data_IF_152684998162
#
_entry.id   IF_152684998162
#
_cell.length_a   1.000
_cell.length_b   1.000
_cell.length_c   1.000
_cell.angle_alpha   90.00
_cell.angle_beta   90.00
_cell.angle_gamma   90.00
#
_symmetry.space_group_name_H-M   'P 1'
#
loop_
_entity.id
_entity.type
_entity.pdbx_description
1 polymer ?
#
# COMPACT_ATOMS: atom_id res chain seq x y z
N UNK A 1 7.21 -58.61 14.57
CA UNK A 1 7.75 -57.52 15.91
C UNK A 1 8.58 -56.29 14.48
N UNK A 2 7.63 -55.26 14.52
CA UNK A 2 9.07 -53.96 13.41
C UNK A 2 10.23 -54.07 14.42
N UNK A 3 11.55 -54.25 13.76
CA UNK A 3 12.40 -53.42 14.69
C UNK A 3 12.82 -52.03 15.35
N UNK A 4 13.12 -52.23 16.60
CA UNK A 4 13.25 -50.38 17.02
C UNK A 4 14.11 -49.68 16.29
N UNK A 5 14.18 -50.40 15.18
CA UNK A 5 15.26 -48.72 14.14
C UNK A 5 14.00 -48.16 13.41
N UNK A 6 12.95 -49.24 13.02
CA UNK A 6 12.19 -48.53 12.02
C UNK A 6 11.04 -48.20 12.81
N UNK A 7 10.73 -48.32 13.79
CA UNK A 7 10.28 -47.06 14.69
C UNK A 7 10.53 -45.94 14.81
N UNK A 8 11.49 -45.96 15.18
CA UNK A 8 12.56 -44.61 15.58
C UNK A 8 12.40 -44.24 13.85
N UNK A 9 12.62 -44.24 12.68
CA UNK A 9 12.40 -43.56 11.47
C UNK A 9 11.19 -43.54 11.43
N UNK A 10 10.04 -43.82 11.33
CA UNK A 10 8.70 -43.22 11.36
C UNK A 10 8.11 -42.46 11.98
N UNK A 11 9.02 -42.03 13.93
CA UNK A 11 8.34 -40.94 14.32
C UNK A 11 9.13 -40.16 13.80
N UNK A 12 10.49 -39.91 13.70
CA UNK A 12 11.25 -38.69 12.68
C UNK A 12 10.55 -38.18 11.90
N UNK A 13 10.27 -39.67 11.02
CA UNK A 13 8.95 -39.40 9.60
C UNK A 13 7.75 -38.44 9.54
N UNK A 14 7.18 -39.01 10.75
CA UNK A 14 6.18 -38.05 11.43
C UNK A 14 6.15 -36.30 11.91
N UNK A 15 7.17 -36.41 12.93
CA UNK A 15 8.12 -35.19 13.33
C UNK A 15 8.33 -33.96 12.02
N UNK A 16 8.91 -35.20 11.02
CA UNK A 16 9.28 -34.02 9.91
C UNK A 16 8.25 -33.39 8.50
N UNK A 17 7.16 -34.01 9.07
CA UNK A 17 5.81 -34.11 8.45
C UNK A 17 4.86 -33.22 9.05
N UNK A 18 4.66 -33.36 10.30
CA UNK A 18 4.17 -32.37 11.70
C UNK A 18 4.89 -30.84 11.08
N UNK A 19 6.37 -30.78 11.71
CA UNK A 19 6.71 -28.96 11.08
C UNK A 19 6.15 -29.21 9.98
N UNK A 20 6.24 -29.55 8.47
CA UNK A 20 6.73 -29.21 7.32
C UNK A 20 4.91 -28.10 7.35
N UNK A 21 3.78 -29.25 7.93
CA UNK A 21 2.49 -28.73 7.88
C UNK A 21 1.96 -27.13 8.75
N UNK A 22 3.03 -27.64 10.13
CA UNK A 22 2.80 -26.49 10.69
C UNK A 22 3.85 -25.05 9.79
N UNK A 23 4.92 -25.36 9.74
CA UNK A 23 5.36 -24.37 8.42
C UNK A 23 4.45 -24.05 7.75
N UNK A 24 4.03 -24.45 6.81
CA UNK A 24 3.11 -24.59 5.65
C UNK A 24 1.67 -23.43 6.43
N UNK A 25 0.89 -23.95 7.41
CA UNK A 25 0.00 -23.20 7.75
C UNK A 25 0.95 -21.74 8.72
N UNK A 26 1.74 -21.55 8.77
CA UNK A 26 2.05 -20.45 9.64
C UNK A 26 2.57 -19.45 8.43
N UNK A 27 2.92 -19.78 7.49
CA UNK A 27 3.13 -19.10 6.06
C UNK A 27 2.34 -18.84 5.02
N UNK A 28 1.13 -19.44 5.64
CA UNK A 28 -0.37 -18.77 4.85
C UNK A 28 -0.78 -18.08 5.97
N UNK A 29 -0.83 -18.06 6.85
CA UNK A 29 -1.85 -17.21 8.35
C UNK A 29 -0.82 -16.25 8.59
N UNK A 30 0.23 -15.97 7.87
CA UNK A 30 1.38 -14.58 8.15
C UNK A 30 0.37 -13.37 7.81
N UNK A 31 0.24 -12.31 8.46
CA UNK A 31 -0.55 -10.81 8.10
C UNK A 31 0.59 -10.79 7.12
N UNK A 32 -0.32 -9.50 6.16
CA UNK A 32 0.01 -8.58 5.56
C UNK A 32 1.67 -8.01 6.00
N UNK A 33 2.62 -7.79 5.19
CA UNK A 33 3.32 -6.81 5.46
C UNK A 33 3.37 -5.46 6.31
N UNK A 34 4.04 -4.57 6.91
CA UNK A 34 4.14 -3.21 7.39
C UNK A 34 5.16 -2.37 6.94
N UNK A 35 4.86 -1.57 6.28
CA UNK A 35 6.27 -0.59 6.09
C UNK A 35 5.94 0.97 6.73
N UNK A 36 6.38 0.59 7.73
CA UNK A 36 5.95 1.71 9.11
C UNK A 36 7.23 3.32 8.93
N UNK A 37 6.78 4.46 8.28
CA UNK A 37 8.13 5.21 7.97
C UNK A 37 7.23 6.77 8.03
N UNK A 38 8.34 7.32 8.41
CA UNK A 38 8.30 9.15 7.87
C UNK A 38 9.22 9.37 6.58
N UNK A 39 8.64 10.04 5.44
CA UNK A 39 9.76 10.50 4.59
C UNK A 39 11.06 11.57 5.11
N UNK A 40 12.18 11.39 4.67
CA UNK A 40 13.36 11.30 4.93
C UNK A 40 13.86 11.04 5.95
N UNK A 41 13.39 9.60 6.17
CA UNK A 41 13.97 8.65 7.01
C UNK A 41 15.32 8.05 6.34
N UNK A 42 16.47 7.49 6.46
CA UNK A 42 17.31 6.51 6.05
C UNK A 42 16.71 5.14 5.43
N UNK A 43 16.89 4.95 4.79
CA UNK A 43 15.90 3.52 3.95
C UNK A 43 16.28 2.50 4.79
N UNK A 44 17.51 2.51 4.64
CA UNK A 44 17.77 1.29 5.92
C UNK A 44 17.54 1.05 7.66
N UNK A 45 17.40 2.27 7.65
CA UNK A 45 16.33 2.62 9.33
C UNK A 45 14.71 2.31 8.95
N UNK A 46 14.50 2.69 8.02
CA UNK A 46 12.75 2.01 7.42
C UNK A 46 12.84 0.42 7.70
N UNK A 47 13.54 -0.09 6.98
CA UNK A 47 13.92 -1.88 6.69
C UNK A 47 14.20 -2.18 7.50
N UNK A 48 14.81 -2.05 8.46
CA UNK A 48 15.16 -2.48 10.02
C UNK A 48 13.93 -2.04 10.84
N UNK A 49 13.31 -1.34 10.99
CA UNK A 49 11.77 -0.87 12.20
C UNK A 49 10.45 -1.59 11.29
N UNK A 50 10.27 -2.02 10.03
CA UNK A 50 9.29 -2.34 9.48
C UNK A 50 9.08 -4.03 9.53
N UNK A 51 7.97 -4.27 9.76
CA UNK A 51 7.81 -5.84 9.31
C UNK A 51 7.57 -5.77 7.99
N UNK A 52 8.50 -6.19 7.21
CA UNK A 52 8.18 -5.96 5.55
C UNK A 52 9.55 -6.89 5.03
N UNK A 53 9.12 -7.05 4.05
CA UNK A 53 10.25 -8.03 3.10
C UNK A 53 10.81 -6.78 2.03
N UNK A 54 11.00 -5.66 2.51
CA UNK A 54 12.40 -4.80 2.12
C UNK A 54 13.36 -5.10 1.64
N UNK A 55 13.98 -5.33 0.50
CA UNK A 55 15.61 -5.60 0.26
C UNK A 55 16.33 -4.53 1.31
N UNK A 56 17.57 -5.58 1.21
CA UNK A 56 18.86 -4.49 1.46
C UNK A 56 18.94 -3.39 0.82
N UNK A 57 18.80 -1.88 0.98
CA UNK A 57 19.67 -0.80 -0.29
C UNK A 57 21.01 -1.42 -0.94
N UNK A 58 20.57 -1.33 -2.17
CA UNK A 58 21.93 -1.34 -3.06
C UNK A 58 22.97 -0.04 -3.06
N UNK A 59 24.03 -0.53 -3.07
CA UNK A 59 25.36 0.79 -3.02
C UNK A 59 25.37 1.43 -4.15
N UNK A 60 25.04 0.44 -5.68
CA UNK A 60 24.78 0.82 -6.76
C UNK A 60 23.81 1.35 -7.43
N UNK A 61 23.19 1.48 -6.53
CA UNK A 61 20.98 1.54 -7.33
C UNK A 61 20.48 2.67 -6.01
N UNK A 62 20.39 3.95 -6.64
CA UNK A 62 19.78 5.10 -5.51
C UNK A 62 18.20 5.01 -5.65
N UNK A 63 17.39 4.12 -6.30
CA UNK A 63 15.84 3.81 -6.46
C UNK A 63 15.10 4.16 -5.53
N UNK A 64 15.78 2.72 -4.56
CA UNK A 64 14.45 2.36 -3.74
C UNK A 64 14.31 0.82 -3.69
N UNK A 65 13.53 0.30 -3.57
CA UNK A 65 13.00 -1.03 -3.24
C UNK A 65 11.30 -1.19 -3.03
N UNK A 66 10.82 -2.93 -3.76
CA UNK A 66 9.42 -2.88 -3.71
C UNK A 66 9.72 -4.30 -2.50
N UNK A 67 8.43 -4.00 -2.07
CA UNK A 67 7.86 -4.99 -1.16
C UNK A 67 7.53 -6.43 -1.72
N UNK A 68 8.00 -7.63 -1.61
CA UNK A 68 7.39 -9.26 -2.15
C UNK A 68 6.39 -9.60 -1.55
N UNK A 69 6.06 -9.48 -0.81
CA UNK A 69 4.60 -9.15 -0.18
C UNK A 69 3.62 -8.26 -0.07
N UNK A 70 2.61 -9.13 0.33
CA UNK A 70 1.12 -7.96 0.17
C UNK A 70 1.62 -6.99 1.44
N UNK A 71 1.28 -5.65 1.67
CA UNK A 71 2.07 -4.92 2.07
C UNK A 71 0.77 -3.46 2.58
N UNK A 72 0.73 -2.80 3.66
CA UNK A 72 0.23 -1.70 3.83
C UNK A 72 1.16 -0.85 4.45
N UNK A 73 0.88 0.44 4.07
CA UNK A 73 1.67 1.66 4.80
C UNK A 73 1.67 1.80 5.73
N UNK A 74 1.87 2.37 7.25
CA UNK A 74 1.43 3.14 8.23
C UNK A 74 2.58 4.35 8.26
N UNK A 75 2.06 5.42 7.70
CA UNK A 75 3.14 6.94 7.22
C UNK A 75 2.90 7.30 9.01
N UNK A 76 4.16 7.24 9.76
CA UNK A 76 4.23 7.84 10.92
C UNK A 76 4.46 9.25 11.37
N UNK A 77 4.36 9.80 10.39
CA UNK A 77 4.62 11.47 10.99
C UNK A 77 3.62 11.84 12.14
N UNK A 78 3.97 12.35 13.21
CA UNK A 78 3.21 12.82 14.05
C UNK A 78 1.34 13.71 14.46
N UNK A 79 1.91 14.36 12.83
CA UNK A 79 0.59 15.05 12.93
C UNK A 79 -0.12 14.36 11.56
N UNK A 80 0.86 14.26 10.76
CA UNK A 80 0.27 13.66 8.96
C UNK A 80 -0.50 12.58 8.91
N UNK A 81 0.20 11.58 10.14
CA UNK A 81 -0.01 10.09 9.76
C UNK A 81 -1.44 9.40 9.21
N UNK A 82 -0.69 8.60 8.83
CA UNK A 82 -2.59 7.42 7.94
C UNK A 82 -1.88 6.18 7.98
N UNK A 83 -3.14 5.29 7.81
CA UNK A 83 -2.54 4.20 7.11
C UNK A 83 -3.57 3.49 6.26
N UNK A 84 -2.96 3.05 5.12
CA UNK A 84 -3.56 2.10 4.31
C UNK A 84 -3.97 1.00 4.14
N UNK A 85 -4.84 0.56 3.38
CA UNK A 85 -5.30 -1.02 3.08
C UNK A 85 -3.95 -1.95 3.01
N UNK A 86 -3.72 -3.17 2.86
CA UNK A 86 -2.68 -4.32 2.35
C UNK A 86 -2.64 -3.57 0.88
N UNK A 87 -1.75 -4.12 0.04
CA UNK A 87 -1.39 -3.92 -1.10
C UNK A 87 -0.67 -4.65 -1.69
N UNK A 88 -0.69 -5.23 -3.31
CA UNK A 88 -0.64 -6.13 -3.91
C UNK A 88 1.44 -5.47 -4.34
N UNK A 89 1.64 -4.52 -4.58
CA UNK A 89 2.70 -3.70 -4.50
C UNK A 89 2.68 -2.55 -3.45
N UNK A 90 3.69 -2.31 -3.04
CA UNK A 90 4.56 -1.12 -2.60
C UNK A 90 5.80 -0.74 -2.89
N UNK A 91 6.04 -0.10 -3.24
CA UNK A 91 7.22 0.49 -3.23
C UNK A 91 7.87 1.72 -2.36
N UNK A 92 8.90 1.85 -1.92
CA UNK A 92 9.56 2.77 -1.19
C UNK A 92 11.21 3.50 -2.25
N UNK A 93 10.72 4.54 -2.79
CA UNK A 93 11.86 5.44 -3.40
C UNK A 93 12.45 6.22 -2.31
N UNK A 94 13.70 5.99 -3.17
CA UNK A 94 15.04 7.19 -2.20
C UNK A 94 15.32 8.27 -3.28
N UNK A 95 16.16 9.27 -2.60
CA UNK A 95 16.79 9.97 -2.91
C UNK A 95 18.20 9.69 -3.06
N UNK A 96 19.44 10.40 -3.79
CA UNK A 96 20.75 10.01 -4.34
C UNK A 96 21.45 9.90 -2.73
N UNK A 97 20.94 9.99 -1.75
CA UNK A 97 21.64 10.03 -0.06
C UNK A 97 21.03 9.10 0.63
N UNK A 98 20.17 8.37 -0.17
CA UNK A 98 19.55 6.70 0.37
C UNK A 98 18.31 7.18 1.39
N UNK A 99 17.78 8.12 1.64
CA UNK A 99 16.92 8.70 2.21
C UNK A 99 15.12 8.67 0.97
N UNK A 100 14.20 7.88 1.95
CA UNK A 100 12.80 8.22 1.63
C UNK A 100 12.42 9.25 1.14
N UNK A 101 12.06 9.49 -0.45
CA UNK A 101 11.65 10.44 -0.42
C UNK A 101 10.23 10.44 -1.29
N UNK A 102 9.56 9.30 -1.40
CA UNK A 102 8.27 8.82 -2.00
C UNK A 102 7.80 7.14 -1.56
N UNK A 103 6.15 6.82 -2.05
CA UNK A 103 5.83 5.72 -1.36
C UNK A 103 4.57 5.78 -2.73
N UNK A 104 4.87 4.84 -3.49
CA UNK A 104 3.61 4.39 -4.16
C UNK A 104 2.88 2.66 -3.94
N UNK A 105 1.88 3.16 -3.63
CA UNK A 105 1.06 1.53 -3.72
C UNK A 105 -0.27 1.58 -4.31
N UNK A 106 -0.21 -0.27 -5.36
CA UNK A 106 -1.00 -0.14 -5.90
C UNK A 106 -1.30 -1.34 -6.19
N UNK A 107 -1.97 -2.17 -6.68
CA UNK A 107 -3.58 -2.39 -6.34
C UNK A 107 -3.94 -2.81 -4.91
N UNK A 108 -4.89 -2.68 -4.18
CA UNK A 108 -5.24 -3.60 -2.91
C UNK A 108 -4.61 -5.03 -3.09
N UNK A 109 -4.78 -5.80 -2.72
CA UNK A 109 -4.15 -7.43 -2.08
C UNK A 109 -5.33 -8.36 -3.18
N UNK A 110 -6.69 -7.97 -3.13
CA UNK A 110 -7.67 -8.46 -4.41
C UNK A 110 -8.05 -6.82 -4.73
N UNK A 111 -8.26 -6.61 -6.49
CA UNK A 111 -9.55 -5.42 -7.17
C UNK A 111 -10.33 -5.70 -6.04
N UNK A 112 -10.95 -4.55 -5.96
CA UNK A 112 -12.34 -3.94 -5.15
C UNK A 112 -13.89 -4.45 -5.70
N UNK A 113 -14.62 -4.22 -5.28
CA UNK A 113 -15.88 -4.25 -5.80
C UNK A 113 -15.84 -2.50 -5.49
N UNK A 114 -17.24 -1.76 -5.91
CA UNK A 114 -17.04 -0.28 -6.51
C UNK A 114 -17.54 -0.02 -4.43
N UNK A 115 -18.21 -0.67 -4.17
CA UNK A 115 -18.64 -0.28 -2.78
C UNK A 115 -17.72 -0.42 -1.61
N UNK A 116 -16.28 -0.98 -1.61
CA UNK A 116 -15.40 -1.38 -1.30
C UNK A 116 -14.57 -0.23 -1.30
N UNK A 117 -14.44 0.08 -2.52
CA UNK A 117 -13.35 1.24 -3.13
C UNK A 117 -13.95 2.81 -2.20
N UNK A 118 -15.06 2.69 -2.47
CA UNK A 118 -15.65 3.56 -2.07
C UNK A 118 -15.51 3.77 -0.84
N UNK A 119 -15.72 2.93 0.15
CA UNK A 119 -15.18 2.72 1.67
C UNK A 119 -13.54 3.23 1.88
N UNK A 120 -12.80 2.49 1.06
CA UNK A 120 -11.48 2.91 1.14
C UNK A 120 -10.89 3.92 0.99
N UNK A 121 -11.48 5.10 -0.14
CA UNK A 121 -11.31 5.98 -0.79
C UNK A 121 -12.17 7.31 0.64
N UNK A 122 -13.00 7.11 1.05
CA UNK A 122 -13.44 8.05 1.69
C UNK A 122 -12.74 7.50 3.39
N UNK A 123 -12.67 6.36 3.43
CA UNK A 123 -11.80 6.43 4.47
C UNK A 123 -10.17 7.15 4.55
N UNK A 124 -9.12 6.82 3.57
CA UNK A 124 -8.19 7.22 3.73
C UNK A 124 -8.19 9.36 3.24
N UNK A 125 -9.56 9.07 2.73
CA UNK A 125 -9.68 11.46 2.52
C UNK A 125 -10.11 11.79 4.07
N UNK A 126 -10.57 10.92 4.82
CA UNK A 126 -11.16 11.26 5.92
C UNK A 126 -10.06 11.24 7.22
N UNK A 127 -9.06 10.29 7.40
CA UNK A 127 -7.17 10.04 7.89
C UNK A 127 -6.71 11.54 7.42
N UNK A 128 -6.67 11.39 6.45
CA UNK A 128 -6.39 13.22 5.86
C UNK A 128 -6.46 14.11 6.22
N UNK A 129 -8.13 14.10 6.20
CA UNK A 129 -8.16 15.86 7.30
C UNK A 129 -8.42 15.37 8.74
N UNK A 130 -8.56 14.87 8.78
CA UNK A 130 -8.02 14.92 10.46
C UNK A 130 -6.74 14.82 10.51
N UNK A 131 -5.80 14.30 9.78
CA UNK A 131 -4.19 14.76 10.24
C UNK A 131 -3.88 16.04 9.79
N UNK A 132 -4.79 16.89 9.17
CA UNK A 132 -4.58 18.25 8.74
C UNK A 132 -4.09 18.28 7.52
N UNK A 133 -4.26 17.43 6.22
CA UNK A 133 -3.33 17.25 5.27
C UNK A 133 -5.02 18.37 4.42
N UNK A 134 -4.68 19.26 3.31
CA UNK A 134 -5.80 20.06 2.75
C UNK A 134 -5.70 19.70 1.68
N UNK A 135 -7.23 19.30 1.00
CA UNK A 135 -7.27 19.03 -0.59
C UNK A 135 -6.76 20.46 -1.51
N UNK A 136 -6.20 19.99 -2.50
CA UNK A 136 -5.65 21.47 -3.28
C UNK A 136 -6.76 20.95 -4.68
N UNK A 137 -6.52 22.09 -5.90
CA UNK A 137 -7.08 21.59 -7.23
C UNK A 137 -8.27 21.18 -7.33
N UNK A 138 -9.17 21.81 -6.45
CA UNK A 138 -10.16 21.41 -5.80
C UNK A 138 -11.47 21.60 -7.11
N UNK A 139 -11.51 22.43 -7.74
CA UNK A 139 -11.91 22.92 -8.71
C UNK A 139 -11.99 22.22 -10.03
N UNK A 140 -10.78 20.96 -10.13
CA UNK A 140 -10.59 20.11 -11.26
C UNK A 140 -10.77 18.74 -11.13
N UNK A 141 -10.50 18.81 -9.70
CA UNK A 141 -10.27 17.44 -8.34
C UNK A 141 -10.74 17.19 -7.38
N UNK A 142 -12.04 17.46 -7.20
CA UNK A 142 -13.33 17.38 -6.02
C UNK A 142 -12.74 16.29 -5.17
N UNK A 143 -12.92 16.20 -3.86
CA UNK A 143 -13.32 15.14 -3.14
C UNK A 143 -13.58 13.99 -3.47
N UNK A 144 -13.46 12.99 -3.77
CA UNK A 144 -14.18 11.24 -3.68
C UNK A 144 -15.19 11.33 -2.95
N UNK A 145 -16.24 11.76 -3.18
CA UNK A 145 -17.51 11.58 -2.53
C UNK A 145 -18.59 10.84 -2.94
N UNK A 146 -19.43 9.71 -1.60
CA UNK A 146 -19.89 8.26 -1.98
C UNK A 146 -21.25 8.48 -2.48
N UNK A 147 -21.54 9.47 -3.65
CA UNK A 147 -22.34 9.78 -4.29
C UNK A 147 -23.16 9.07 -6.06
N UNK A 148 -24.11 8.66 -6.01
CA UNK A 148 -24.49 7.72 -7.03
C UNK A 148 -24.05 8.71 -8.50
N UNK A 149 -23.28 9.86 -8.84
CA UNK A 149 -22.96 10.93 -9.65
C UNK A 149 -21.54 9.83 -9.36
N UNK A 150 -20.83 10.11 -8.54
CA UNK A 150 -19.25 9.59 -8.27
C UNK A 150 -19.05 8.66 -8.86
N UNK A 151 -20.16 7.87 -8.64
CA UNK A 151 -19.97 6.11 -8.86
C UNK A 151 -19.90 5.98 -10.26
N UNK A 152 -21.25 6.50 -10.78
CA UNK A 152 -21.37 7.00 -12.17
C UNK A 152 -20.23 6.94 -12.67
N UNK A 153 -19.67 8.19 -12.32
CA UNK A 153 -18.27 8.62 -12.85
C UNK A 153 -17.27 7.80 -13.17
N UNK A 154 -17.29 7.35 -12.00
CA UNK A 154 -15.86 5.89 -11.68
C UNK A 154 -16.32 4.48 -12.99
N UNK A 155 -17.30 4.49 -12.87
CA UNK A 155 -18.36 3.24 -13.35
C UNK A 155 -17.93 3.78 -15.37
N UNK A 156 -17.46 5.08 -15.74
CA UNK A 156 -17.36 5.19 -16.99
C UNK A 156 -15.98 5.65 -17.14
N UNK A 157 -14.83 5.26 -16.28
CA UNK A 157 -13.73 5.09 -16.21
C UNK A 157 -13.15 6.87 -16.93
N UNK A 158 -14.08 7.74 -15.90
CA UNK A 158 -12.92 8.81 -15.54
C UNK A 158 -12.18 8.97 -14.99
N UNK A 159 -11.21 8.25 -14.44
CA UNK A 159 -10.29 7.64 -13.54
C UNK A 159 -10.31 9.04 -12.43
N UNK A 160 -11.58 9.35 -11.34
CA UNK A 160 -11.14 10.33 -9.92
C UNK A 160 -9.97 10.52 -9.25
N UNK A 161 -9.04 11.71 -9.37
CA UNK A 161 -7.82 11.89 -8.45
C UNK A 161 -7.48 12.79 -7.89
N UNK A 162 -7.29 12.94 -6.68
CA UNK A 162 -7.48 13.86 -5.47
C UNK A 162 -6.03 14.01 -5.32
N UNK A 163 -5.57 15.51 -5.04
CA UNK A 163 -4.68 16.23 -4.63
C UNK A 163 -4.40 16.30 -3.26
N UNK A 164 -3.33 16.01 -2.55
CA UNK A 164 -3.38 16.65 -0.84
C UNK A 164 -2.09 16.98 -0.73
N UNK A 165 -1.92 17.98 0.35
CA UNK A 165 -0.81 18.66 1.03
C UNK A 165 -1.28 18.83 2.42
N UNK A 166 0.29 18.21 2.80
CA UNK A 166 0.25 18.38 4.19
C UNK A 166 1.64 19.24 4.60
N UNK A 167 1.23 21.02 4.60
CA UNK A 167 1.82 22.38 3.94
C UNK A 167 2.98 21.88 3.70
N UNK A 168 3.95 22.37 3.67
CA UNK A 168 5.14 22.49 2.39
C UNK A 168 6.42 20.96 2.84
N UNK A 169 5.56 20.40 2.98
CA UNK A 169 6.33 18.94 3.65
C UNK A 169 6.21 18.01 2.42
N UNK A 170 4.70 17.47 2.71
CA UNK A 170 4.69 16.64 2.05
C UNK A 170 3.04 16.54 0.74
N UNK A 171 3.27 15.60 -0.08
CA UNK A 171 2.14 15.96 -1.24
C UNK A 171 1.46 14.14 -1.09
N UNK A 172 0.35 14.08 -1.50
CA UNK A 172 -0.68 12.56 -1.72
C UNK A 172 -1.55 12.94 -3.21
N UNK A 173 -1.04 12.00 -4.06
CA UNK A 173 -2.25 11.64 -5.16
C UNK A 173 -2.72 10.38 -4.74
N UNK A 174 -4.05 10.56 -5.11
CA UNK A 174 -4.90 9.64 -4.66
C UNK A 174 -6.35 9.22 -6.14
N UNK A 175 -6.14 8.00 -7.00
CA UNK A 175 -6.71 7.81 -7.93
C UNK A 175 -7.53 6.34 -7.79
N UNK A 176 -8.21 6.54 -8.36
CA UNK A 176 -9.41 5.14 -8.60
C UNK A 176 -9.77 4.87 -9.92
N UNK A 177 -9.63 3.78 -9.98
CA UNK A 177 -9.58 3.41 -12.05
C UNK A 177 -10.49 2.47 -11.87
N UNK A 178 -11.28 2.37 -12.82
CA UNK A 178 -12.22 0.70 -13.27
C UNK A 178 -11.07 -0.49 -14.12
N UNK A 179 -11.15 -1.13 -13.18
CA UNK A 179 -10.49 -2.60 -13.70
C UNK A 179 -11.23 -3.66 -14.42
N UNK A 180 -10.72 -3.74 -15.72
CA UNK A 180 -11.33 -4.64 -16.73
C UNK A 180 -10.46 -5.72 -16.94
N UNK A 181 -10.82 -7.16 -16.40
CA UNK A 181 -10.56 -8.43 -17.16
C UNK A 181 -10.95 -9.19 -18.12
N UNK A 182 -10.65 -9.46 -19.27
CA UNK A 182 -10.52 -9.36 -20.57
C UNK A 182 -11.30 -10.86 -20.64
N UNK A 183 -10.88 -12.10 -19.37
CA UNK A 183 -11.34 -13.03 -19.18
C UNK A 183 -12.97 -13.13 -18.14
N UNK A 184 -13.03 -12.24 -17.43
CA UNK A 184 -13.85 -11.54 -16.80
C UNK A 184 -14.62 -10.79 -16.52
N UNK A 185 -15.12 -10.08 -18.19
CA UNK A 185 -15.64 -8.55 -18.41
C UNK A 185 -16.62 -8.42 -17.66
N UNK A 186 -17.34 -9.67 -16.97
CA UNK A 186 -18.73 -9.02 -16.07
C UNK A 186 -18.34 -8.34 -14.37
N UNK A 187 -17.41 -9.22 -14.22
CA UNK A 187 -16.50 -8.81 -12.63
C UNK A 187 -16.10 -7.27 -12.95
N UNK A 188 -17.43 -6.37 -12.38
CA UNK A 188 -17.08 -4.91 -12.24
C UNK A 188 -15.92 -4.65 -10.76
N UNK A 189 -14.18 -4.72 -11.57
CA UNK A 189 -13.77 -4.45 -10.23
C UNK A 189 -12.96 -2.92 -10.33
N UNK A 190 -11.98 -2.31 -9.06
CA UNK A 190 -11.69 -1.33 -9.23
C UNK A 190 -10.15 -1.40 -8.58
N UNK A 191 -9.38 -0.48 -8.52
CA UNK A 191 -8.12 -0.08 -8.10
C UNK A 191 -7.56 1.18 -7.71
N UNK A 192 -7.16 1.39 -6.25
CA UNK A 192 -7.09 2.36 -5.68
C UNK A 192 -5.53 2.65 -5.39
N UNK A 193 -4.49 3.66 -6.48
CA UNK A 193 -3.59 4.23 -6.46
C UNK A 193 -2.91 5.12 -5.25
N UNK A 194 -2.64 5.30 -4.15
CA UNK A 194 -2.04 6.06 -3.30
C UNK A 194 -0.26 6.33 -3.91
N UNK A 195 0.04 7.10 -4.23
CA UNK A 195 1.75 8.01 -4.14
C UNK A 195 1.90 9.30 -3.16
N UNK A 196 2.53 8.50 -2.50
CA UNK A 196 3.02 10.16 -1.14
C UNK A 196 4.59 10.28 -1.59
N UNK A 197 4.52 11.94 -1.23
CA UNK A 197 6.17 12.16 -1.97
C UNK A 197 6.43 13.83 -0.81
N UNK A 198 7.46 14.00 -0.77
CA UNK A 198 7.97 15.31 -0.16
C UNK A 198 9.51 15.52 -0.86
N UNK A 199 9.64 16.64 -0.98
CA UNK A 199 8.99 17.91 -0.84
C UNK A 199 7.54 17.79 -1.72
N UNK A 200 6.52 18.65 -2.08
CA UNK A 200 5.55 18.82 -3.52
C UNK A 200 5.61 19.41 -4.14
N UNK A 201 5.43 18.57 -5.13
CA UNK A 201 5.51 19.39 -6.29
C UNK A 201 4.62 19.93 -7.42
N UNK A 202 3.62 20.38 -6.56
CA UNK A 202 2.13 20.82 -7.15
C UNK A 202 1.72 21.98 -5.40
N UNK A 203 1.20 23.16 -5.73
CA UNK A 203 0.45 24.09 -5.36
C UNK A 203 -0.83 24.34 -5.94
N UNK A 204 -1.77 24.34 -4.70
CA UNK A 204 -2.88 25.66 -5.62
C UNK A 204 -1.96 26.59 -6.09
N UNK A 205 -2.40 26.69 -7.44
CA UNK A 205 -2.31 28.04 -8.69
C UNK A 205 -2.38 29.57 -7.44
N UNK A 206 -2.05 31.01 -7.22
CA UNK A 206 -2.54 31.79 -7.11
C UNK A 206 -3.77 32.29 -7.33
N UNK A 207 -4.62 31.84 -7.79
CA UNK A 207 -5.92 32.13 -9.17
C UNK A 207 -7.04 31.27 -9.10
N UNK A 208 -7.22 30.40 -8.52
CA UNK A 208 -8.06 29.57 -8.56
C UNK A 208 -9.55 29.53 -7.29
#
# INVERSE_FOLDING_TARGET
MPSQSIRRFAYLAYVLVGCAIAWGIYATTRPADEVALTLDEPYEQVRQQSRSTLPAADPEMFWGGFVTRPARLRFTDPRYGFVTPSAKFLYVGTNKYGKVESITLSPQIETLSLDDTMAVLTDLQNQLRRGGWRLIRVASNPAITDTPAMRASIRSRTDPITYWLADNKYQIILDVRRFINESRSNDERYLITLRLSGPPLMTDSPGS
#
